data_IF_885712701717
#
_entry.id   IF_885712701717
#
_cell.length_a   1.000
_cell.length_b   1.000
_cell.length_c   1.000
_cell.angle_alpha   90.00
_cell.angle_beta   90.00
_cell.angle_gamma   90.00
#
_symmetry.space_group_name_H-M   'P 1'
#
loop_
_entity.id
_entity.type
_entity.pdbx_description
1 polymer ?
#
# COMPACT_ATOMS: atom_id res chain seq x y z
N UNK A 1 -1.06 9.75 -33.45
CA UNK A 1 -1.85 10.50 -32.00
C UNK A 1 -0.63 10.56 -31.38
N UNK A 2 -0.17 11.14 -30.75
CA UNK A 2 1.39 11.35 -30.14
C UNK A 2 1.18 10.30 -28.69
N UNK A 3 2.71 9.96 -28.77
CA UNK A 3 2.88 8.67 -27.54
C UNK A 3 1.77 9.17 -25.87
N UNK A 4 2.57 10.67 -25.90
CA UNK A 4 1.98 11.03 -24.63
C UNK A 4 0.46 10.81 -24.31
N UNK A 5 -0.32 11.24 -24.99
CA UNK A 5 -1.98 10.64 -25.05
C UNK A 5 -1.79 9.25 -24.90
N UNK A 6 -1.76 8.31 -25.75
CA UNK A 6 -1.04 7.41 -25.14
C UNK A 6 -1.17 6.81 -24.06
N UNK A 7 0.19 7.08 -23.44
CA UNK A 7 0.02 7.10 -21.97
C UNK A 7 -1.07 7.49 -21.32
N UNK A 8 -1.06 8.85 -21.40
CA UNK A 8 -2.09 9.59 -20.48
C UNK A 8 -3.68 8.72 -20.42
N UNK A 9 -3.77 8.13 -21.70
CA UNK A 9 -5.31 7.79 -21.53
C UNK A 9 -5.20 5.84 -20.84
N UNK A 10 -4.19 5.95 -20.82
CA UNK A 10 -3.89 4.66 -20.31
C UNK A 10 -4.04 4.30 -18.67
N UNK A 11 -3.03 5.76 -18.42
CA UNK A 11 -3.08 5.61 -16.92
C UNK A 11 -4.32 6.15 -16.21
N UNK A 12 -5.35 7.32 -17.14
CA UNK A 12 -6.66 7.35 -16.61
C UNK A 12 -7.13 6.24 -16.62
N UNK A 13 -7.54 5.28 -17.50
CA UNK A 13 -8.06 4.21 -17.56
C UNK A 13 -7.67 2.83 -16.45
N UNK A 14 -6.85 3.10 -16.27
CA UNK A 14 -6.24 2.07 -15.05
C UNK A 14 -6.79 2.65 -13.75
N UNK A 15 -6.27 3.74 -13.54
CA UNK A 15 -6.98 4.74 -12.40
C UNK A 15 -8.54 4.65 -12.34
N UNK A 16 -9.05 4.89 -13.13
CA UNK A 16 -10.70 4.63 -13.04
C UNK A 16 -11.15 2.95 -12.79
N UNK A 17 -10.40 2.12 -13.03
CA UNK A 17 -11.11 0.71 -12.59
C UNK A 17 -10.18 0.56 -11.58
N UNK A 18 -9.34 1.18 -11.06
CA UNK A 18 -8.57 0.84 -9.30
C UNK A 18 -9.31 1.78 -8.62
N UNK A 19 -10.47 3.01 -8.99
CA UNK A 19 -11.43 3.41 -8.20
C UNK A 19 -12.62 2.68 -8.34
N UNK A 20 -13.43 1.90 -9.62
CA UNK A 20 -14.50 0.90 -9.54
C UNK A 20 -13.96 -0.22 -8.68
N UNK A 21 -12.80 -0.43 -8.57
CA UNK A 21 -12.67 -2.50 -7.75
C UNK A 21 -12.36 -1.34 -6.41
N UNK A 22 -12.28 -0.68 -5.73
CA UNK A 22 -12.31 0.43 -4.66
C UNK A 22 -13.50 0.18 -4.10
N UNK A 23 -14.17 0.74 -5.12
CA UNK A 23 -16.14 0.77 -4.43
C UNK A 23 -16.74 -0.87 -3.89
N UNK A 24 -16.26 -1.68 -5.17
CA UNK A 24 -16.85 -3.09 -5.05
C UNK A 24 -16.05 -3.76 -3.76
N UNK A 25 -14.71 -3.39 -3.47
CA UNK A 25 -14.29 -4.21 -2.00
C UNK A 25 -14.96 -3.27 -0.87
N UNK A 26 -15.40 -2.09 -1.22
CA UNK A 26 -15.88 -1.66 0.40
C UNK A 26 -17.31 -2.09 0.32
N UNK A 27 -18.44 -2.11 -0.57
CA UNK A 27 -19.45 -2.77 -0.57
C UNK A 27 -18.96 -4.10 -0.61
N UNK A 28 -18.15 -4.83 -0.52
CA UNK A 28 -18.57 -6.69 -0.61
C UNK A 28 -17.91 -6.61 1.19
N UNK A 29 -16.91 -5.67 1.90
CA UNK A 29 -16.50 -5.64 3.05
C UNK A 29 -17.81 -5.63 3.91
N UNK A 30 -18.68 -4.37 3.37
CA UNK A 30 -19.68 -4.02 4.18
C UNK A 30 -21.01 -4.78 4.05
N UNK A 31 -21.17 -5.66 3.00
CA UNK A 31 -21.86 -6.76 3.12
C UNK A 31 -21.80 -7.87 3.59
N UNK A 32 -20.16 -8.30 4.03
CA UNK A 32 -19.66 -9.83 4.69
C UNK A 32 -19.78 -9.40 6.30
N UNK A 33 -19.46 -8.14 6.37
CA UNK A 33 -19.33 -7.97 7.81
C UNK A 33 -20.29 -7.00 8.53
N UNK A 34 -21.27 -6.18 7.62
CA UNK A 34 -22.48 -5.57 8.43
C UNK A 34 -22.15 -4.32 9.04
N UNK A 35 -22.88 -3.69 9.72
CA UNK A 35 -22.39 -2.62 11.00
C UNK A 35 -22.51 -3.21 12.12
N UNK A 36 -20.53 -3.95 11.81
CA UNK A 36 -20.76 -4.41 13.65
C UNK A 36 -19.17 -3.59 13.83
N UNK A 37 -18.56 -4.32 15.37
CA UNK A 37 -17.70 -3.88 15.68
C UNK A 37 -16.61 -3.76 14.79
N UNK A 38 -16.65 -5.05 13.94
CA UNK A 38 -15.24 -5.41 13.40
C UNK A 38 -15.07 -4.76 12.28
N UNK A 39 -16.46 -4.14 11.61
CA UNK A 39 -16.41 -3.38 9.90
C UNK A 39 -15.64 -1.98 10.79
N UNK A 40 -16.36 -1.58 11.75
CA UNK A 40 -15.78 0.01 12.63
C UNK A 40 -13.96 0.03 12.93
N UNK A 41 -13.77 -0.86 13.36
CA UNK A 41 -12.30 -1.36 13.57
C UNK A 41 -11.38 -1.03 12.05
N UNK A 42 -11.89 -1.89 11.15
CA UNK A 42 -11.49 -1.93 9.80
C UNK A 42 -10.97 -0.95 8.80
N UNK A 43 -12.04 -0.22 8.94
CA UNK A 43 -12.57 1.00 8.49
C UNK A 43 -11.76 1.92 8.60
N UNK A 44 -11.70 2.23 10.18
CA UNK A 44 -10.84 3.23 10.82
C UNK A 44 -9.12 3.03 10.79
N UNK A 45 -9.08 1.84 11.41
CA UNK A 45 -7.46 1.38 11.68
C UNK A 45 -6.78 1.56 10.01
N UNK A 46 -7.55 0.98 9.28
CA UNK A 46 -6.70 0.79 8.13
C UNK A 46 -6.94 2.14 7.67
N UNK A 47 -7.20 3.32 7.45
CA UNK A 47 -7.02 4.39 7.62
C UNK A 47 -5.40 4.99 7.85
N UNK A 48 -4.78 4.36 8.75
CA UNK A 48 -3.62 4.42 9.18
C UNK A 48 -2.61 3.79 8.26
N UNK A 49 -2.30 3.15 7.83
CA UNK A 49 -1.69 2.49 6.56
C UNK A 49 -1.77 3.10 5.45
N UNK A 50 -2.91 3.57 5.21
CA UNK A 50 -3.76 4.31 3.91
C UNK A 50 -2.70 6.00 3.77
N UNK A 51 -2.75 6.15 4.90
CA UNK A 51 -2.46 7.70 4.87
C UNK A 51 -0.11 7.55 5.00
N UNK A 52 -0.01 6.88 5.36
CA UNK A 52 1.10 6.27 5.27
C UNK A 52 1.73 5.86 3.88
N UNK A 53 0.41 4.99 2.76
CA UNK A 53 0.59 5.09 1.48
C UNK A 53 0.82 5.92 0.41
N UNK A 54 -0.07 7.06 0.95
CA UNK A 54 -0.35 8.15 0.20
C UNK A 54 1.06 8.90 0.18
N UNK A 55 1.51 9.10 1.57
CA UNK A 55 2.65 9.67 1.88
C UNK A 55 3.76 8.93 1.05
N UNK A 56 4.44 7.97 1.33
CA UNK A 56 5.61 6.96 0.69
C UNK A 56 4.80 6.43 -0.89
N UNK A 57 3.89 6.23 -1.56
CA UNK A 57 3.64 5.54 -2.11
C UNK A 57 3.23 6.46 -3.80
N UNK A 58 2.69 7.51 -3.12
CA UNK A 58 1.74 8.51 -4.23
C UNK A 58 2.62 9.68 -4.16
N UNK A 59 3.05 10.51 -3.42
CA UNK A 59 3.34 12.08 -3.47
C UNK A 59 5.00 12.01 -3.36
N UNK A 60 5.85 12.03 -1.98
CA UNK A 60 7.19 12.43 -1.97
C UNK A 60 8.16 11.94 -2.62
N UNK A 61 7.87 10.23 -2.93
CA UNK A 61 8.71 9.40 -3.09
C UNK A 61 8.51 9.46 -5.12
N UNK A 62 7.37 9.33 -5.47
CA UNK A 62 7.85 9.40 -6.84
C UNK A 62 8.37 10.39 -6.98
N UNK A 63 7.57 11.99 -7.12
CA UNK A 63 8.24 13.29 -7.43
C UNK A 63 9.58 13.95 -6.93
N UNK A 64 10.06 13.02 -5.81
CA UNK A 64 11.35 13.39 -5.66
C UNK A 64 12.92 12.65 -6.63
N UNK A 65 12.40 11.11 -6.64
CA UNK A 65 13.18 10.15 -6.87
C UNK A 65 13.34 9.66 -8.12
N UNK A 66 11.83 10.15 -9.22
CA UNK A 66 12.12 10.21 -10.58
C UNK A 66 13.16 11.03 -11.62
N UNK A 67 12.88 12.67 -10.72
CA UNK A 67 14.24 13.50 -11.24
C UNK A 67 15.66 12.99 -10.91
N UNK A 68 15.97 12.90 -9.56
CA UNK A 68 17.22 12.43 -8.99
C UNK A 68 17.50 11.28 -10.10
N UNK A 69 16.85 10.03 -10.27
CA UNK A 69 17.18 8.80 -10.94
C UNK A 69 17.75 9.31 -12.16
N UNK A 70 17.23 10.36 -12.73
CA UNK A 70 17.46 11.04 -14.53
C UNK A 70 18.82 11.51 -14.04
N UNK A 71 19.13 12.18 -13.36
CA UNK A 71 20.35 12.90 -12.85
C UNK A 71 21.41 12.45 -12.36
N UNK A 72 21.22 10.86 -11.77
CA UNK A 72 22.03 10.35 -11.48
C UNK A 72 23.46 9.71 -12.66
N UNK A 73 22.85 10.18 -13.86
CA UNK A 73 23.22 9.00 -15.29
C UNK A 73 24.24 8.28 -14.58
N UNK A 74 25.37 8.43 -14.20
CA UNK A 74 26.85 7.78 -14.37
C UNK A 74 27.19 6.37 -12.89
N UNK A 75 26.17 6.82 -12.01
CA UNK A 75 26.51 6.07 -10.47
C UNK A 75 25.24 5.67 -9.97
N UNK A 76 23.93 5.25 -10.75
CA UNK A 76 22.98 5.32 -11.10
C UNK A 76 22.27 4.16 -10.00
N UNK A 77 23.24 2.63 -10.08
CA UNK A 77 23.57 1.50 -8.85
C UNK A 77 23.91 2.11 -7.63
N UNK A 78 24.39 2.87 -7.66
CA UNK A 78 25.13 3.26 -5.89
C UNK A 78 23.85 3.90 -5.46
N UNK A 79 23.68 4.90 -6.16
CA UNK A 79 22.38 5.84 -5.63
C UNK A 79 21.19 5.21 -5.61
N UNK A 80 20.85 4.31 -6.46
CA UNK A 80 19.61 3.26 -5.60
C UNK A 80 19.91 2.63 -4.80
N UNK A 81 20.95 2.01 -4.70
CA UNK A 81 20.88 0.70 -3.64
C UNK A 81 21.11 1.78 -2.29
N UNK A 82 21.69 3.10 -2.28
CA UNK A 82 22.24 4.04 -1.20
C UNK A 82 20.66 4.50 -0.30
N UNK A 83 19.72 4.76 -1.72
CA UNK A 83 18.28 5.14 -1.35
C UNK A 83 17.63 3.85 -0.84
N UNK A 84 17.62 2.85 -1.46
CA UNK A 84 17.05 1.33 -1.14
C UNK A 84 17.24 1.37 0.17
N UNK A 85 18.62 1.14 0.83
CA UNK A 85 18.62 0.90 2.16
C UNK A 85 18.42 1.92 3.39
N UNK A 86 18.51 3.11 3.12
CA UNK A 86 18.11 4.29 3.92
C UNK A 86 16.44 4.35 3.74
N UNK A 87 15.97 3.84 2.64
CA UNK A 87 14.25 3.74 2.57
C UNK A 87 14.19 2.33 4.04
N UNK A 88 14.42 1.16 3.51
CA UNK A 88 14.15 -0.25 4.32
C UNK A 88 14.73 0.22 5.17
N UNK A 89 15.82 0.51 5.94
CA UNK A 89 15.93 0.83 7.53
C UNK A 89 15.27 1.45 8.57
N UNK A 90 15.17 2.66 7.51
CA UNK A 90 14.27 3.62 7.98
C UNK A 90 12.32 2.85 8.48
N UNK A 91 11.98 2.24 7.32
CA UNK A 91 10.77 1.84 7.38
C UNK A 91 11.01 0.38 8.06
N UNK A 92 11.75 -0.28 8.16
CA UNK A 92 11.64 -1.14 9.51
C UNK A 92 11.65 -0.76 10.70
N UNK A 93 12.35 0.48 10.81
CA UNK A 93 12.50 1.39 12.25
C UNK A 93 11.16 1.16 12.67
N UNK A 94 10.80 1.95 11.54
CA UNK A 94 9.26 2.92 12.01
C UNK A 94 8.21 1.56 11.88
N UNK A 95 8.11 0.39 11.23
CA UNK A 95 7.12 -0.69 11.36
C UNK A 95 7.74 -1.14 13.01
N UNK A 96 9.04 -1.32 13.50
CA UNK A 96 9.06 -1.66 14.65
C UNK A 96 8.53 -1.01 15.75
N UNK A 97 8.90 0.62 15.74
CA UNK A 97 8.03 1.04 16.62
C UNK A 97 6.67 1.02 17.10
N UNK A 98 5.87 0.71 15.51
CA UNK A 98 4.21 0.64 16.04
C UNK A 98 4.10 -0.42 16.24
N UNK A 99 4.81 -1.77 16.29
CA UNK A 99 4.54 -2.98 16.33
C UNK A 99 4.91 -3.14 18.26
N UNK A 100 6.02 -2.10 18.54
CA UNK A 100 6.12 -1.80 20.03
C UNK A 100 4.92 -1.17 20.79
N UNK A 101 4.75 -0.04 20.09
CA UNK A 101 3.89 0.68 20.47
C UNK A 101 1.98 1.34 19.59
N UNK A 102 1.39 0.27 19.28
CA UNK A 102 0.38 0.00 18.94
C UNK A 102 -1.06 1.07 19.17
N UNK A 103 -0.45 1.07 20.64
CA UNK A 103 -1.81 1.73 21.48
C UNK A 103 -1.61 3.52 21.07
N UNK A 104 -0.06 3.71 21.17
CA UNK A 104 -0.02 5.20 20.18
C UNK A 104 -0.43 5.29 19.24
N UNK A 105 -0.17 4.32 18.50
CA UNK A 105 -0.42 5.10 17.06
C UNK A 105 -2.75 5.13 17.06
N UNK A 106 -2.59 4.15 17.68
CA UNK A 106 -4.14 3.78 18.10
C UNK A 106 -4.92 5.44 18.53
N UNK A 107 -4.50 5.45 19.45
CA UNK A 107 -4.75 6.99 20.04
C UNK A 107 -4.42 7.89 19.83
N UNK A 108 -3.50 8.09 18.41
CA UNK A 108 -3.67 9.33 18.40
C UNK A 108 -4.98 9.41 16.62
N UNK A 109 -4.55 8.14 15.94
CA UNK A 109 -5.33 7.87 14.79
C UNK A 109 -7.15 8.11 14.93
N UNK A 110 -7.30 7.00 16.17
CA UNK A 110 -9.05 6.63 16.87
C UNK A 110 -8.89 6.89 18.03
N UNK A 111 -9.25 8.49 18.39
CA UNK A 111 -8.96 9.04 19.71
C UNK A 111 -10.08 8.42 20.50
N UNK A 112 -11.58 7.85 19.79
CA UNK A 112 -12.87 7.52 19.78
C UNK A 112 -12.99 6.66 20.64
N UNK A 113 -11.99 5.47 20.18
CA UNK A 113 -12.05 4.12 20.67
C UNK A 113 -11.40 4.16 22.01
N UNK A 114 -10.46 5.16 22.47
CA UNK A 114 -10.39 4.87 23.62
C UNK A 114 -11.20 4.80 24.90
N UNK A 115 -12.85 5.35 25.07
CA UNK A 115 -13.82 5.18 25.72
C UNK A 115 -14.35 3.97 25.79
N UNK A 116 -13.89 2.84 24.61
CA UNK A 116 -14.45 1.86 24.33
C UNK A 116 -13.26 0.58 24.30
N UNK A 117 -12.64 0.20 25.79
CA UNK A 117 -11.59 -0.93 25.86
C UNK A 117 -11.87 -1.98 24.78
N UNK A 118 -13.25 -2.56 24.19
CA UNK A 118 -12.95 -3.44 23.40
C UNK A 118 -12.78 -3.52 21.97
N UNK A 119 -13.47 -2.27 21.67
CA UNK A 119 -12.63 -1.53 20.28
C UNK A 119 -11.31 -1.25 20.46
N UNK A 120 -10.85 -0.60 21.04
CA UNK A 120 -8.97 -0.17 21.56
C UNK A 120 -8.58 -1.29 21.43
N UNK A 121 -8.74 -2.57 22.50
CA UNK A 121 -8.31 -4.03 21.65
C UNK A 121 -7.69 -4.29 20.72
N UNK A 122 -9.36 -4.51 19.91
CA UNK A 122 -9.65 -4.94 18.37
C UNK A 122 -8.98 -4.22 17.73
N UNK A 123 -8.86 -2.70 17.85
CA UNK A 123 -8.04 -1.53 16.65
C UNK A 123 -6.41 -1.80 16.88
N UNK A 124 -5.38 -1.99 18.31
CA UNK A 124 -4.60 -2.81 18.31
C UNK A 124 -3.99 -3.71 17.97
N UNK A 125 -4.51 -5.10 17.91
CA UNK A 125 -4.66 -5.85 17.50
C UNK A 125 -4.94 -6.48 15.99
N UNK A 126 -5.45 -5.46 15.08
CA UNK A 126 -5.68 -5.36 13.86
C UNK A 126 -4.41 -4.56 13.55
N UNK A 127 -4.19 -3.79 14.25
CA UNK A 127 -3.01 -2.84 13.89
C UNK A 127 -1.58 -3.11 13.67
N UNK A 128 -1.35 -4.43 14.65
CA UNK A 128 -0.38 -5.32 14.65
C UNK A 128 -0.20 -5.86 13.20
N UNK A 129 -1.18 -6.27 13.00
CA UNK A 129 -0.94 -7.50 11.65
C UNK A 129 -1.25 -6.73 10.31
N UNK A 130 -1.66 -5.55 10.51
CA UNK A 130 -2.41 -4.63 9.26
C UNK A 130 -0.69 -4.05 8.76
N UNK A 131 -0.38 -3.47 10.04
CA UNK A 131 1.27 -2.13 9.89
C UNK A 131 1.70 -2.24 9.05
N UNK A 132 2.93 -3.64 9.13
CA UNK A 132 3.98 -4.30 8.39
C UNK A 132 3.56 -4.26 6.35
N UNK A 133 1.85 -4.04 6.39
CA UNK A 133 2.07 -3.81 5.31
C UNK A 133 2.44 -2.51 4.33
N UNK A 134 2.44 -1.41 5.11
CA UNK A 134 3.14 -0.11 4.88
C UNK A 134 4.79 0.04 4.53
N UNK A 135 5.22 -1.36 5.01
CA UNK A 135 6.98 -1.66 4.32
C UNK A 135 6.19 -2.27 2.84
N UNK A 136 5.28 -2.73 3.04
CA UNK A 136 5.46 -3.62 1.35
C UNK A 136 5.23 -2.34 0.58
N UNK A 137 4.00 -1.50 0.47
CA UNK A 137 3.83 -0.31 -0.68
C UNK A 137 4.74 0.44 -0.83
N UNK A 138 5.19 0.67 0.31
CA UNK A 138 6.68 1.71 0.32
C UNK A 138 7.87 1.00 -1.10
N UNK A 139 8.01 0.28 -0.63
CA UNK A 139 9.07 -0.59 -1.45
C UNK A 139 8.10 -0.72 -3.11
N UNK A 140 6.75 -0.92 -3.23
CA UNK A 140 6.11 -1.03 -4.26
C UNK A 140 6.59 0.67 -4.83
N UNK A 141 6.00 1.19 -4.22
CA UNK A 141 6.46 2.79 -4.78
C UNK A 141 7.68 3.24 -4.95
N UNK A 142 8.99 2.33 -4.38
CA UNK A 142 10.17 2.75 -4.98
C UNK A 142 10.69 1.80 -6.10
N UNK A 143 9.85 1.12 -6.62
CA UNK A 143 10.44 0.25 -7.28
C UNK A 143 9.42 0.73 -8.64
N UNK A 144 8.24 0.96 -8.35
CA UNK A 144 7.51 2.09 -9.35
C UNK A 144 8.05 3.42 -9.52
N UNK A 145 8.87 4.16 -8.73
CA UNK A 145 9.81 5.34 -8.95
C UNK A 145 10.62 4.99 -10.27
N UNK A 146 11.32 3.58 -10.13
CA UNK A 146 11.87 3.52 -10.91
C UNK A 146 11.72 2.85 -12.36
N UNK A 147 10.43 2.76 -12.22
CA UNK A 147 9.75 2.23 -13.25
C UNK A 147 9.36 3.10 -14.40
N UNK A 148 8.39 4.33 -13.91
CA UNK A 148 8.28 5.62 -13.97
C UNK A 148 9.29 6.41 -14.62
N UNK A 149 10.72 6.58 -14.04
CA UNK A 149 11.87 7.32 -14.44
C UNK A 149 11.61 6.52 -16.25
N UNK A 150 11.96 5.48 -16.49
CA UNK A 150 11.81 4.62 -17.81
C UNK A 150 10.36 5.06 -18.40
N UNK A 151 9.48 5.81 -18.24
CA UNK A 151 8.49 6.17 -19.07
C UNK A 151 7.30 4.90 -18.53
N UNK A 152 7.61 3.88 -18.15
CA UNK A 152 6.79 2.59 -17.94
C UNK A 152 5.53 2.80 -16.83
N UNK A 153 4.60 3.25 -16.44
CA UNK A 153 3.41 4.00 -16.07
C UNK A 153 2.27 2.93 -15.64
N UNK A 154 2.39 1.97 -16.87
CA UNK A 154 0.93 1.35 -16.76
C UNK A 154 1.23 0.26 -15.59
N UNK A 155 2.12 -0.64 -14.27
CA UNK A 155 2.57 -0.95 -13.72
C UNK A 155 1.90 -0.28 -12.15
N UNK A 156 2.41 1.18 -11.90
CA UNK A 156 2.26 1.71 -10.89
C UNK A 156 0.73 1.86 -10.94
N UNK A 157 0.11 1.84 -11.90
CA UNK A 157 -1.55 2.39 -11.90
C UNK A 157 -2.36 0.98 -11.43
N UNK A 158 -1.92 -0.23 -11.99
CA UNK A 158 -2.71 -1.34 -11.52
C UNK A 158 -2.29 -1.83 -10.24
N UNK A 159 -1.64 -1.44 -9.44
CA UNK A 159 -1.20 -1.71 -8.25
C UNK A 159 -2.34 -1.41 -7.56
N UNK A 160 -2.93 -0.61 -7.63
CA UNK A 160 -4.29 -0.66 -6.40
C UNK A 160 -5.58 -1.36 -6.59
N UNK A 161 -5.55 -2.05 -7.91
CA UNK A 161 -6.76 -3.27 -8.77
C UNK A 161 -6.27 -4.40 -7.92
N UNK A 162 -4.81 -4.74 -7.76
CA UNK A 162 -4.55 -5.88 -7.21
C UNK A 162 -4.71 -6.03 -5.83
N UNK A 163 -4.63 -4.78 -5.40
CA UNK A 163 -4.54 -4.36 -3.80
C UNK A 163 -6.26 -4.71 -3.37
N UNK A 164 -7.19 -4.44 -4.51
CA UNK A 164 -8.47 -4.12 -3.58
C UNK A 164 -8.82 -5.48 -4.53
N UNK A 165 -8.62 -6.60 -5.21
CA UNK A 165 -9.25 -7.96 -6.11
C UNK A 165 -8.75 -8.17 -4.84
N UNK A 166 -7.42 -8.69 -4.19
CA UNK A 166 -7.16 -9.32 -3.48
C UNK A 166 -8.34 -9.32 -1.90
N UNK A 167 -8.74 -8.40 -1.52
CA UNK A 167 -9.52 -7.91 -0.52
C UNK A 167 -10.64 -8.93 -0.83
N UNK A 168 -11.20 -8.55 -2.02
CA UNK A 168 -12.24 -9.14 -2.35
C UNK A 168 -12.17 -10.86 -2.04
N UNK A 169 -11.16 -11.34 -3.04
CA UNK A 169 -10.97 -12.67 -3.00
C UNK A 169 -11.12 -13.29 -1.81
N UNK A 170 -10.62 -12.44 -0.67
CA UNK A 170 -10.36 -13.02 1.03
C UNK A 170 -11.80 -12.86 1.19
N UNK A 171 -12.55 -11.76 1.23
CA UNK A 171 -14.07 -11.82 2.09
C UNK A 171 -14.82 -13.08 0.85
N UNK A 172 -14.70 -13.41 -0.31
CA UNK A 172 -15.24 -14.55 -0.49
C UNK A 172 -14.37 -15.88 -0.32
N UNK A 173 -13.33 -15.91 0.11
CA UNK A 173 -12.81 -16.95 0.47
C UNK A 173 -12.97 -17.68 1.98
N UNK A 174 -13.55 -16.77 2.67
CA UNK A 174 -14.03 -16.75 4.03
C UNK A 174 -15.35 -16.88 4.11
N UNK A 175 -15.81 -18.24 5.46
CA UNK A 175 -17.44 -17.86 5.38
C UNK A 175 -17.53 -16.87 6.81
N UNK A 176 -16.61 -16.42 7.17
CA UNK A 176 -16.46 -15.66 8.65
C UNK A 176 -15.36 -14.73 8.54
N UNK A 177 -15.51 -13.92 8.57
CA UNK A 177 -14.43 -12.35 7.88
C UNK A 177 -13.93 -11.53 10.22
N UNK A 178 -12.81 -12.62 10.32
CA UNK A 178 -12.21 -11.79 11.32
C UNK A 178 -11.22 -10.76 11.74
N UNK A 179 -10.96 -9.86 12.68
CA UNK A 179 -9.88 -8.91 12.35
C UNK A 179 -8.47 -9.55 11.51
N UNK A 180 -8.41 -11.10 12.06
CA UNK A 180 -7.23 -11.63 11.66
C UNK A 180 -6.66 -11.88 10.57
N UNK A 181 -8.27 -12.36 10.19
CA UNK A 181 -8.56 -12.71 8.37
C UNK A 181 -8.25 -11.81 7.91
N UNK A 182 -8.73 -10.02 8.16
CA UNK A 182 -8.32 -8.98 7.01
C UNK A 182 -7.12 -8.23 7.38
N UNK A 183 -6.62 -8.57 8.49
CA UNK A 183 -4.99 -8.07 8.51
C UNK A 183 -4.09 -8.65 7.71
N UNK A 184 -4.21 -10.78 7.56
CA UNK A 184 -3.72 -11.13 6.82
C UNK A 184 -4.06 -10.73 5.37
N UNK A 185 -5.09 -10.39 4.92
CA UNK A 185 -5.90 -10.02 3.40
C UNK A 185 -5.27 -8.81 3.54
N UNK A 186 -4.88 -8.05 4.09
CA UNK A 186 -3.98 -6.80 3.83
C UNK A 186 -2.91 -6.89 3.76
N UNK A 187 -1.68 -8.03 4.47
CA UNK A 187 -0.74 -8.23 4.04
C UNK A 187 -0.44 -8.71 2.66
N UNK A 188 -1.15 -10.08 2.23
CA UNK A 188 -1.41 -10.38 1.18
C UNK A 188 -1.25 -9.85 -0.14
N UNK A 189 -1.91 -8.72 0.21
CA UNK A 189 -2.33 -7.48 -0.69
C UNK A 189 -1.71 -6.64 -1.32
N UNK A 190 -0.64 -6.89 -0.13
CA UNK A 190 0.55 -5.91 -0.12
C UNK A 190 1.46 -6.80 -1.17
N UNK A 191 1.77 -7.81 -0.77
CA UNK A 191 2.83 -8.86 -1.56
C UNK A 191 2.96 -9.06 -2.96
N UNK A 192 1.43 -8.75 -3.24
CA UNK A 192 1.43 -9.14 -5.05
C UNK A 192 1.98 -7.92 -5.23
N UNK A 193 1.76 -6.80 -5.22
CA UNK A 193 2.36 -5.67 -6.32
C UNK A 193 4.07 -5.89 -6.11
N UNK A 194 4.01 -5.94 -4.72
CA UNK A 194 6.27 -5.85 -4.73
C UNK A 194 6.58 -6.75 -5.69
N UNK A 195 6.31 -7.65 -5.21
CA UNK A 195 6.51 -9.67 -6.12
C UNK A 195 6.45 -8.87 -7.82
N UNK A 196 5.53 -8.05 -8.43
CA UNK A 196 5.37 -7.73 -9.21
C UNK A 196 6.19 -6.81 -10.24
N UNK A 197 6.27 -5.58 -9.15
CA UNK A 197 7.21 -4.64 -9.48
C UNK A 197 8.48 -4.86 -9.44
N UNK A 198 8.66 -5.59 -8.67
CA UNK A 198 10.30 -6.19 -8.32
C UNK A 198 11.09 -7.16 -9.67
N UNK A 199 10.03 -7.80 -10.06
CA UNK A 199 10.27 -8.51 -10.90
C UNK A 199 10.77 -7.82 -12.31
N UNK A 200 9.69 -6.60 -12.49
CA UNK A 200 9.88 -5.88 -13.75
C UNK A 200 11.37 -4.78 -13.57
N UNK A 201 11.39 -4.38 -11.92
CA UNK A 201 12.44 -3.42 -12.23
C UNK A 201 13.47 -4.24 -12.58
N UNK A 202 13.87 -5.74 -11.90
CA UNK A 202 14.79 -6.45 -12.57
C UNK A 202 15.33 -6.52 -14.09
N UNK A 203 14.01 -6.78 -14.76
CA UNK A 203 14.23 -6.76 -16.08
C UNK A 203 14.45 -5.15 -16.79
N UNK A 204 14.09 -4.28 -16.18
CA UNK A 204 14.09 -3.14 -17.42
C UNK A 204 15.88 -2.41 -16.72
N UNK A 205 16.37 -3.27 -15.52
CA UNK A 205 17.76 -2.55 -15.23
C UNK A 205 19.13 -3.29 -16.11
N UNK A 206 18.10 -4.55 -16.47
CA UNK A 206 19.33 -5.38 -17.47
C UNK A 206 19.33 -4.99 -19.08
N UNK A 207 18.27 -4.32 -19.46
CA UNK A 207 18.03 -3.88 -20.80
C UNK A 207 18.44 -2.61 -20.99
#
# INVERSE_FOLDING_TARGET
>A
MNSFWKSSLTFSFFTFISRVFGYLRDLTLAAFLGAGQIYDVFVVIFRIPNVFRSFFGEGAMAQSLVPSIIEAKENINLFLNQIFSLLFYSLILFVALAEIFPEFFVSIFAPGFLQDTSKFDDATYFLRIAFPYILLISLTAYFGAIQNSKKVFQFVAATPIFFNLSLICFAFSFSELSLKILGIAVLTAGFVPVSYTHLRAHETCHN
#
